data_IF_698706721974
#
_entry.id   IF_698706721974
#
_cell.length_a   1.000
_cell.length_b   1.000
_cell.length_c   1.000
_cell.angle_alpha   90.00
_cell.angle_beta   90.00
_cell.angle_gamma   90.00
#
_symmetry.space_group_name_H-M   'P 1'
#
loop_
_entity.id
_entity.type
_entity.pdbx_description
1 polymer ?
#
# COMPACT_ATOMS: atom_id res chain seq x y z
N UNK A 1 -1.09 -21.34 30.26
CA UNK A 1 -1.17 -21.00 29.84
C UNK A 1 -2.07 -20.30 29.45
N UNK A 2 -2.60 -20.29 28.89
CA UNK A 2 -2.94 -20.16 28.64
C UNK A 2 -3.71 -19.73 28.60
N UNK A 3 -3.85 -18.92 28.91
CA UNK A 3 -4.38 -18.09 29.05
C UNK A 3 -3.81 -17.39 28.17
N UNK A 4 -2.87 -17.06 28.29
CA UNK A 4 -2.93 -16.45 27.06
C UNK A 4 -3.94 -16.35 25.67
N UNK A 5 -4.43 -17.74 26.10
CA UNK A 5 -5.25 -17.10 25.00
C UNK A 5 -5.96 -16.13 24.78
N UNK A 6 -6.75 -15.45 25.52
CA UNK A 6 -7.47 -14.61 25.69
C UNK A 6 -6.86 -13.91 24.74
N UNK A 7 -5.78 -13.30 24.90
CA UNK A 7 -5.06 -12.63 24.35
C UNK A 7 -4.79 -13.20 22.84
N UNK A 8 -4.69 -14.30 22.55
CA UNK A 8 -4.43 -14.80 21.29
C UNK A 8 -5.56 -14.66 20.77
N UNK A 9 -6.74 -14.69 20.97
CA UNK A 9 -8.36 -14.53 20.50
C UNK A 9 -7.54 -13.12 19.40
N UNK A 10 -7.84 -12.41 20.23
CA UNK A 10 -7.66 -11.02 19.81
C UNK A 10 -6.39 -10.74 18.57
N UNK A 11 -5.37 -11.37 18.87
CA UNK A 11 -4.92 -11.60 17.56
C UNK A 11 -5.05 -12.38 16.82
N UNK A 12 -5.47 -13.62 16.54
CA UNK A 12 -6.33 -14.22 15.85
C UNK A 12 -6.51 -13.63 14.89
N UNK A 13 -7.50 -12.47 15.59
CA UNK A 13 -8.58 -12.02 14.58
C UNK A 13 -8.42 -10.65 13.56
N UNK A 14 -7.01 -10.28 13.78
CA UNK A 14 -6.40 -9.47 13.15
C UNK A 14 -5.41 -9.73 12.20
N UNK A 15 -5.67 -9.42 11.19
CA UNK A 15 -4.50 -9.09 9.72
C UNK A 15 -3.24 -8.15 9.76
N UNK A 16 -2.35 -8.53 9.47
CA UNK A 16 -1.24 -7.60 8.81
C UNK A 16 -1.69 -6.67 8.00
N UNK A 17 -1.19 -5.76 8.08
CA UNK A 17 -1.65 -4.95 6.64
C UNK A 17 -0.81 -5.10 5.42
N UNK A 18 -1.72 -5.08 4.55
CA UNK A 18 -1.53 -5.05 2.84
C UNK A 18 -0.42 -4.12 2.44
N UNK A 19 1.16 -4.50 2.39
CA UNK A 19 2.03 -3.88 1.95
C UNK A 19 1.99 -3.22 0.62
N UNK A 20 2.33 -2.18 0.31
CA UNK A 20 2.20 -2.07 -1.64
C UNK A 20 3.95 -1.05 -1.62
N UNK A 21 3.94 -2.04 -2.02
CA UNK A 21 5.59 -1.69 -2.69
C UNK A 21 6.08 -0.59 -3.42
N UNK A 22 6.00 0.58 -3.23
CA UNK A 22 6.56 1.89 -4.25
C UNK A 22 8.18 2.01 -4.38
N UNK A 23 8.74 2.40 -5.89
CA UNK A 23 9.72 3.03 -6.03
C UNK A 23 9.86 4.66 -6.59
N UNK A 24 10.01 5.22 -5.98
CA UNK A 24 10.18 6.83 -6.63
C UNK A 24 11.62 7.07 -7.04
N UNK A 25 12.00 8.23 -7.73
CA UNK A 25 13.03 8.31 -7.93
C UNK A 25 13.68 9.92 -7.01
N UNK A 26 14.90 9.57 -6.83
CA UNK A 26 15.81 10.43 -5.79
C UNK A 26 14.81 12.09 -5.67
N UNK A 27 14.63 12.15 -4.74
CA UNK A 27 14.28 13.67 -4.24
C UNK A 27 12.20 14.02 -5.09
N UNK A 28 11.90 13.02 -5.28
CA UNK A 28 10.77 12.77 -5.66
C UNK A 28 9.53 13.15 -4.33
N UNK A 29 9.18 14.70 -4.99
CA UNK A 29 7.84 14.61 -4.08
C UNK A 29 6.39 15.39 -4.50
N UNK A 30 5.29 14.72 -3.88
CA UNK A 30 4.02 15.46 -4.66
C UNK A 30 3.50 14.34 -3.98
N UNK A 31 2.19 14.36 -4.97
CA UNK A 31 1.17 13.50 -4.95
C UNK A 31 1.56 11.81 -5.63
N UNK A 32 1.12 10.73 -5.06
CA UNK A 32 1.04 9.71 -6.07
C UNK A 32 0.18 9.15 -5.81
N UNK A 33 -0.64 8.48 -7.36
CA UNK A 33 -1.22 7.59 -8.15
C UNK A 33 -0.93 6.36 -8.42
N UNK A 34 -1.44 5.48 -8.08
CA UNK A 34 -1.07 3.96 -7.87
C UNK A 34 -2.09 2.89 -8.15
N UNK A 35 -2.57 2.69 -9.23
CA UNK A 35 -3.19 1.56 -9.60
C UNK A 35 -2.42 0.14 -9.29
N UNK A 36 -3.65 -0.90 -8.59
CA UNK A 36 -3.79 -1.61 -7.76
C UNK A 36 -4.24 -2.67 -8.77
N UNK A 37 -4.05 -4.03 -8.57
CA UNK A 37 -4.10 -5.50 -9.27
C UNK A 37 -4.54 -5.36 -11.01
N UNK A 38 -2.88 -4.86 -11.10
CA UNK A 38 -2.84 -4.69 -12.69
C UNK A 38 -2.48 -5.58 -13.17
N UNK A 39 -2.92 -6.54 -13.99
CA UNK A 39 -2.57 -8.16 -14.34
C UNK A 39 -1.29 -7.67 -15.07
N UNK A 40 0.09 -8.36 -15.10
CA UNK A 40 1.43 -8.07 -16.03
C UNK A 40 1.87 -6.43 -15.49
N UNK A 41 1.66 -6.02 -14.35
CA UNK A 41 2.41 -5.10 -13.62
C UNK A 41 3.27 -5.53 -12.58
N UNK A 42 4.26 -5.28 -12.47
CA UNK A 42 5.20 -5.30 -11.39
C UNK A 42 4.53 -5.45 -9.83
N UNK A 43 5.26 -6.70 -9.12
CA UNK A 43 4.90 -6.14 -7.62
C UNK A 43 4.99 -4.84 -6.82
N UNK A 44 6.34 -4.12 -7.59
CA UNK A 44 6.65 -2.98 -7.00
C UNK A 44 6.09 -1.90 -7.80
N UNK A 45 5.40 -0.83 -7.74
CA UNK A 45 4.63 0.40 -8.14
C UNK A 45 5.96 1.14 -7.98
N UNK A 46 6.50 1.49 -9.68
CA UNK A 46 7.76 1.92 -10.04
C UNK A 46 7.23 3.60 -10.57
N UNK A 47 7.28 4.45 -10.09
CA UNK A 47 6.81 6.04 -10.18
C UNK A 47 7.32 6.82 -11.02
N UNK A 48 6.54 7.34 -12.41
CA UNK A 48 7.28 8.31 -13.05
C UNK A 48 7.09 9.56 -12.55
N UNK A 49 7.47 10.57 -13.10
CA UNK A 49 8.18 11.70 -12.98
C UNK A 49 6.32 12.69 -12.57
N UNK A 50 5.62 12.35 -12.88
CA UNK A 50 4.76 12.53 -12.45
C UNK A 50 3.77 12.08 -10.99
N UNK A 51 4.32 10.84 -10.68
CA UNK A 51 3.90 9.88 -9.49
C UNK A 51 2.85 8.77 -9.97
N UNK A 52 2.91 8.93 -10.99
CA UNK A 52 1.83 7.66 -11.34
C UNK A 52 2.49 6.38 -11.77
N UNK A 53 2.00 5.52 -10.90
CA UNK A 53 2.41 4.11 -11.03
C UNK A 53 1.44 2.98 -10.99
N UNK A 54 1.38 1.10 -11.30
CA UNK A 54 0.71 0.38 -11.22
C UNK A 54 1.69 -0.72 -10.95
N UNK A 55 0.43 -1.78 -10.24
CA UNK A 55 1.19 -3.06 -9.68
C UNK A 55 0.15 -4.14 -9.22
N UNK A 56 0.81 -5.36 -9.84
CA UNK A 56 0.25 -6.34 -9.79
C UNK A 56 -0.61 -6.69 -8.18
N UNK A 57 -0.11 -6.35 -7.59
CA UNK A 57 -0.12 -6.21 -6.08
C UNK A 57 -1.57 -5.74 -5.69
N UNK A 58 -2.57 -6.69 -4.68
CA UNK A 58 -3.85 -6.92 -5.35
C UNK A 58 -4.58 -6.91 -3.62
N UNK A 59 -5.24 -6.23 -3.05
CA UNK A 59 -5.45 -6.08 -1.59
C UNK A 59 -6.99 -7.05 -1.24
N UNK A 60 -7.10 -7.44 -0.35
CA UNK A 60 -8.75 -8.40 -0.09
C UNK A 60 -9.45 -7.25 0.25
N UNK A 61 -10.58 -7.45 0.10
CA UNK A 61 -11.70 -6.64 1.13
C UNK A 61 -11.38 -6.06 2.17
N UNK A 62 -11.56 -4.72 2.59
CA UNK A 62 -11.42 -4.62 3.94
C UNK A 62 -9.71 -4.69 4.45
N UNK A 63 -8.89 -4.87 3.49
CA UNK A 63 -7.78 -4.98 4.33
C UNK A 63 -7.21 -3.37 4.53
N UNK A 64 -6.38 -3.41 5.52
CA UNK A 64 -5.73 -1.80 5.61
C UNK A 64 -4.51 -1.75 4.96
N UNK A 65 -4.05 -1.25 4.38
CA UNK A 65 -2.97 -0.67 3.45
C UNK A 65 -1.90 0.10 4.10
N UNK A 66 -0.90 -0.26 4.25
CA UNK A 66 0.12 0.17 3.81
C UNK A 66 0.96 0.94 2.56
N UNK A 67 1.86 1.95 2.33
CA UNK A 67 3.40 2.01 1.45
C UNK A 67 4.71 1.48 2.11
N UNK A 68 4.91 0.74 1.13
CA UNK A 68 6.62 1.00 1.78
C UNK A 68 7.74 0.71 0.33
N UNK A 69 8.80 1.63 0.85
CA UNK A 69 9.50 1.61 -0.64
C UNK A 69 10.50 2.07 -0.44
N UNK A 70 10.90 2.93 -1.42
CA UNK A 70 12.02 3.80 -0.92
C UNK A 70 11.91 5.18 -2.32
N UNK A 71 12.59 6.14 -2.10
CA UNK A 71 12.98 7.27 -2.76
C UNK A 71 14.15 7.90 -2.84
N UNK A 72 14.64 6.96 -4.30
CA UNK A 72 16.08 7.05 -4.65
C UNK A 72 16.61 6.09 -3.36
N UNK A 73 17.78 5.93 -2.65
CA UNK A 73 18.01 5.24 -1.10
C UNK A 73 17.37 5.44 -0.10
N UNK A 74 16.11 6.71 0.02
CA UNK A 74 16.01 6.63 1.11
C UNK A 74 14.40 5.93 2.02
N UNK A 75 14.37 5.46 2.71
CA UNK A 75 13.09 4.41 2.63
C UNK A 75 11.75 5.25 2.77
N UNK A 76 10.44 4.79 2.46
CA UNK A 76 9.28 5.66 2.02
C UNK A 76 8.39 4.38 3.44
N UNK A 77 7.87 5.14 4.42
CA UNK A 77 6.52 4.46 4.50
C UNK A 77 5.30 5.22 5.00
N UNK A 78 4.16 4.87 4.61
CA UNK A 78 3.02 5.42 4.92
C UNK A 78 2.26 4.61 5.51
N UNK A 79 1.22 4.75 6.17
CA UNK A 79 0.33 4.52 6.93
C UNK A 79 -1.17 4.79 6.34
N UNK A 80 -1.75 3.61 6.43
CA UNK A 80 -3.35 3.87 5.94
C UNK A 80 -4.10 5.40 5.80
N UNK A 81 -3.27 5.87 6.90
CA UNK A 81 -4.23 7.28 7.36
C UNK A 81 -3.65 8.69 5.99
N UNK A 82 -2.25 7.93 5.74
CA UNK A 82 -1.94 9.22 4.36
C UNK A 82 -2.23 8.43 2.87
N UNK A 83 -3.00 7.13 3.06
CA UNK A 83 -3.76 7.03 1.84
C UNK A 83 -4.72 6.82 1.67
N UNK A 84 -5.31 7.54 0.34
CA UNK A 84 -6.39 7.54 0.44
C UNK A 84 -7.15 6.72 -1.36
N UNK A 85 -8.23 5.83 -0.87
CA UNK A 85 -8.67 5.12 -1.84
C UNK A 85 -9.95 5.92 -2.78
N UNK A 86 -9.21 5.94 -4.25
CA UNK A 86 -10.31 6.72 -4.75
C UNK A 86 -10.88 6.15 -6.16
N UNK A 87 -10.52 4.63 -5.78
CA UNK A 87 -11.30 3.75 -6.98
C UNK A 87 -11.46 2.56 -6.22
N UNK A 88 -12.59 1.90 -6.29
CA UNK A 88 -12.59 0.71 -5.86
C UNK A 88 -13.71 -0.27 -6.72
N UNK A 89 -13.20 -1.31 -7.06
CA UNK A 89 -13.84 -2.61 -7.45
C UNK A 89 -14.37 -3.99 -7.13
N UNK A 90 -15.34 -4.09 -7.00
CA UNK A 90 -15.53 -5.35 -6.65
C UNK A 90 -15.45 -5.68 -4.85
N UNK A 91 -15.39 -4.42 -3.98
CA UNK A 91 -15.01 -4.04 -2.42
C UNK A 91 -13.70 -4.33 -2.56
N UNK A 92 -12.78 -3.84 -3.75
CA UNK A 92 -11.51 -3.98 -3.41
C UNK A 92 -10.86 -2.89 -4.15
N UNK A 93 -9.95 -2.47 -3.28
CA UNK A 93 -9.38 -0.75 -3.59
C UNK A 93 -8.29 -1.03 -5.26
N UNK A 94 -8.81 -0.85 -5.57
CA UNK A 94 -8.23 -0.95 -7.35
C UNK A 94 -7.28 0.60 -7.18
N UNK A 95 -7.40 1.95 -6.96
CA UNK A 95 -6.87 2.82 -7.39
C UNK A 95 -6.26 3.88 -5.78
N UNK A 96 -5.26 4.13 -5.63
CA UNK A 96 -4.94 5.24 -4.51
C UNK A 96 -4.14 6.02 -4.62
N UNK A 97 -4.29 7.27 -4.10
CA UNK A 97 -3.92 8.43 -4.07
C UNK A 97 -2.91 8.93 -2.25
N UNK A 98 -1.69 9.00 -2.72
CA UNK A 98 -1.20 9.35 -1.34
C UNK A 98 0.03 10.38 -1.34
N UNK A 99 0.22 11.55 -0.38
CA UNK A 99 1.12 12.80 -0.83
C UNK A 99 2.86 11.71 -0.29
N UNK A 100 3.84 12.12 -1.07
CA UNK A 100 5.06 12.03 -0.70
C UNK A 100 5.45 13.32 -0.55
N UNK A 101 6.07 13.92 0.85
CA UNK A 101 6.23 14.76 1.83
C UNK A 101 8.11 14.71 1.75
#
# INVERSE_FOLDING_TARGET
>A
MFAICVSLLSCASQKPPFKIAVAAAAGFHGPMHIRLCQPGASATAQLDANGNGMTSACPEPGDNMEIHGTRGAEPVDLTREDIRVVKTGDSIPIALDADLK
#
